data_IF_125853722902
#
_entry.id   IF_125853722902
#
_cell.length_a   1.000
_cell.length_b   1.000
_cell.length_c   1.000
_cell.angle_alpha   90.00
_cell.angle_beta   90.00
_cell.angle_gamma   90.00
#
_symmetry.space_group_name_H-M   'P 1'
#
loop_
_entity.id
_entity.type
_entity.pdbx_description
1 polymer ?
#
# COMPACT_ATOMS: atom_id res chain seq x y z
N UNK A 1 -23.94 -72.72 29.95
CA UNK A 1 -24.82 -71.83 28.54
C UNK A 1 -24.39 -70.45 28.57
N UNK A 2 -24.16 -69.69 30.45
CA UNK A 2 -24.09 -68.24 30.23
C UNK A 2 -22.89 -68.15 29.87
N UNK A 3 -21.39 -69.01 30.28
CA UNK A 3 -20.27 -68.58 29.44
C UNK A 3 -19.84 -68.41 28.19
N UNK A 4 -20.62 -69.20 27.49
CA UNK A 4 -20.79 -69.38 25.66
C UNK A 4 -20.96 -68.06 25.54
N UNK A 5 -22.12 -67.57 25.64
CA UNK A 5 -22.87 -66.69 25.90
C UNK A 5 -22.34 -64.63 25.69
N UNK A 6 -21.60 -65.26 26.55
CA UNK A 6 -20.47 -63.85 27.33
C UNK A 6 -19.44 -63.72 26.46
N UNK A 7 -18.54 -65.32 25.96
CA UNK A 7 -17.43 -65.00 25.20
C UNK A 7 -18.08 -64.98 23.62
N UNK A 8 -19.15 -65.39 23.25
CA UNK A 8 -20.00 -64.46 21.47
C UNK A 8 -20.12 -63.46 21.66
N UNK A 9 -20.75 -62.55 23.09
CA UNK A 9 -20.96 -61.37 23.29
C UNK A 9 -19.83 -60.50 23.10
N UNK A 10 -18.55 -60.46 23.47
CA UNK A 10 -17.00 -59.84 23.32
C UNK A 10 -16.74 -60.16 22.15
N UNK A 11 -16.89 -61.26 21.18
CA UNK A 11 -16.08 -61.39 20.05
C UNK A 11 -16.89 -60.65 19.21
N UNK A 12 -18.36 -60.44 19.24
CA UNK A 12 -19.23 -59.73 18.45
C UNK A 12 -18.57 -58.90 18.68
N UNK A 13 -18.83 -57.40 20.09
CA UNK A 13 -18.07 -56.10 20.40
C UNK A 13 -17.01 -56.34 19.64
N UNK A 14 -15.88 -57.14 19.74
CA UNK A 14 -14.54 -57.07 19.17
C UNK A 14 -14.79 -56.25 17.56
N UNK A 15 -15.54 -57.36 16.83
CA UNK A 15 -16.02 -57.24 15.79
C UNK A 15 -16.58 -55.74 15.19
N UNK A 16 -17.70 -55.53 15.62
CA UNK A 16 -18.01 -54.22 15.52
C UNK A 16 -17.47 -53.23 15.79
N UNK A 17 -16.83 -53.18 16.85
CA UNK A 17 -15.31 -52.41 17.13
C UNK A 17 -14.40 -52.02 16.15
N UNK A 18 -13.88 -53.11 15.02
CA UNK A 18 -13.19 -53.36 14.07
C UNK A 18 -13.77 -52.52 12.27
N UNK A 19 -15.09 -52.71 12.74
CA UNK A 19 -16.01 -52.32 11.99
C UNK A 19 -15.83 -50.57 11.33
N UNK A 20 -15.76 -50.07 13.03
CA UNK A 20 -15.90 -48.29 13.01
C UNK A 20 -14.50 -47.97 12.77
N UNK A 21 -13.39 -48.79 12.55
CA UNK A 21 -12.03 -47.91 12.17
C UNK A 21 -12.02 -47.62 10.99
N UNK A 22 -12.88 -48.39 10.04
CA UNK A 22 -12.70 -48.14 8.21
C UNK A 22 -13.08 -46.92 8.18
N UNK A 23 -13.94 -46.66 8.79
CA UNK A 23 -14.75 -45.35 8.32
C UNK A 23 -13.70 -44.13 8.58
N UNK A 24 -12.88 -44.26 9.57
CA UNK A 24 -11.98 -43.32 9.78
C UNK A 24 -10.65 -42.79 8.57
N UNK A 25 -10.46 -43.70 8.41
CA UNK A 25 -9.70 -43.82 6.90
C UNK A 25 -10.40 -43.08 5.45
N UNK A 26 -11.97 -42.94 5.03
CA UNK A 26 -12.28 -41.99 4.43
C UNK A 26 -12.73 -40.60 4.10
N UNK A 27 -11.22 -39.87 4.70
CA UNK A 27 -10.67 -38.78 4.56
C UNK A 27 -11.36 -38.40 3.09
N UNK A 28 -12.60 -38.04 2.79
CA UNK A 28 -12.32 -37.72 1.55
C UNK A 28 -11.84 -36.79 0.76
N UNK A 29 -10.65 -37.57 -0.21
CA UNK A 29 -9.76 -36.66 -0.58
C UNK A 29 -10.86 -36.35 -2.28
N UNK A 30 -10.30 -34.89 -2.88
CA UNK A 30 -10.14 -34.67 -4.37
C UNK A 30 -9.15 -34.10 -4.70
N UNK A 31 -9.11 -33.93 -6.45
CA UNK A 31 -7.76 -33.14 -7.51
C UNK A 31 -8.76 -31.94 -7.61
N UNK A 32 -7.52 -30.80 -7.79
CA UNK A 32 -7.66 -29.64 -7.63
C UNK A 32 -6.92 -29.86 -9.41
N UNK A 33 -8.03 -28.84 -10.38
CA UNK A 33 -7.41 -28.77 -11.37
C UNK A 33 -7.23 -27.44 -12.04
N UNK A 34 -6.68 -26.53 -12.75
CA UNK A 34 -6.99 -25.07 -13.31
C UNK A 34 -6.64 -25.40 -14.48
N UNK A 35 -6.39 -24.15 -14.82
CA UNK A 35 -5.43 -23.48 -16.48
C UNK A 35 -5.47 -22.02 -15.78
N UNK A 36 -4.01 -21.58 -16.20
CA UNK A 36 -3.53 -20.40 -16.23
C UNK A 36 -3.25 -19.42 -17.24
N UNK A 37 -3.84 -18.33 -17.87
CA UNK A 37 -4.32 -17.55 -18.54
C UNK A 37 -3.17 -16.34 -18.71
N UNK A 38 -2.83 -15.91 -19.79
CA UNK A 38 -2.08 -14.23 -19.83
C UNK A 38 -3.85 -13.23 -20.02
N UNK A 39 -3.38 -12.00 -19.70
CA UNK A 39 -4.70 -10.63 -19.93
C UNK A 39 -5.30 -11.00 -21.30
N UNK A 40 -4.27 -11.54 -22.69
CA UNK A 40 -4.87 -11.72 -23.87
C UNK A 40 -6.16 -12.76 -23.89
N UNK A 41 -6.04 -13.95 -23.07
CA UNK A 41 -6.59 -15.64 -22.99
C UNK A 41 -5.36 -16.45 -23.33
N UNK A 42 -4.27 -16.38 -23.82
CA UNK A 42 -3.39 -17.08 -24.04
C UNK A 42 -3.07 -18.20 -23.05
N UNK A 43 -2.69 -19.48 -23.07
CA UNK A 43 -2.66 -20.25 -21.91
C UNK A 43 -0.65 -19.86 -21.48
N UNK A 44 -0.52 -19.93 -20.59
CA UNK A 44 0.64 -19.24 -19.85
C UNK A 44 0.93 -21.17 -19.30
N UNK A 45 2.44 -21.43 -20.18
CA UNK A 45 3.28 -22.48 -19.73
C UNK A 45 4.39 -21.80 -18.58
N UNK A 46 4.44 -22.90 -17.76
CA UNK A 46 5.97 -22.99 -16.95
C UNK A 46 5.47 -22.05 -15.73
N UNK A 47 4.17 -21.29 -15.52
CA UNK A 47 3.87 -20.82 -14.76
C UNK A 47 4.04 -21.98 -12.90
N UNK A 48 4.44 -21.34 -11.81
CA UNK A 48 4.76 -21.68 -10.32
C UNK A 48 3.52 -21.45 -10.17
N UNK A 49 2.90 -22.78 -9.50
CA UNK A 49 1.66 -22.06 -8.91
C UNK A 49 2.00 -23.74 -7.33
N UNK A 50 2.03 -22.56 -6.15
CA UNK A 50 2.58 -22.69 -4.72
C UNK A 50 0.89 -23.10 -4.11
N UNK A 51 0.49 -23.90 -3.45
CA UNK A 51 -0.22 -24.22 -3.11
C UNK A 51 -0.22 -24.67 -1.21
N UNK A 52 -0.41 -23.73 -0.40
CA UNK A 52 -0.84 -23.80 0.78
C UNK A 52 -1.72 -24.13 1.61
N UNK A 53 -2.01 -25.21 3.03
CA UNK A 53 -3.00 -25.15 3.64
C UNK A 53 -2.38 -25.11 5.14
N UNK A 54 -3.13 -24.35 5.90
CA UNK A 54 -2.91 -24.75 7.34
C UNK A 54 -3.14 -26.47 8.34
N UNK A 55 -1.51 -26.56 8.46
CA UNK A 55 -1.62 -27.41 8.96
C UNK A 55 -1.20 -28.90 8.08
N UNK A 56 -0.90 -28.58 6.85
CA UNK A 56 -0.60 -29.66 5.70
C UNK A 56 1.00 -29.00 4.98
N UNK A 57 1.63 -29.74 4.60
CA UNK A 57 2.66 -29.06 3.99
C UNK A 57 2.74 -28.42 2.78
N UNK A 58 3.60 -27.42 2.12
CA UNK A 58 3.38 -26.52 0.60
C UNK A 58 3.82 -27.61 -0.42
N UNK A 59 2.66 -27.69 -1.28
CA UNK A 59 2.96 -28.14 -2.64
C UNK A 59 3.25 -27.23 -3.49
N UNK A 60 3.89 -27.49 -4.59
CA UNK A 60 4.52 -26.37 -5.67
C UNK A 60 4.36 -27.49 -6.58
N UNK A 61 3.30 -26.95 -8.02
CA UNK A 61 3.49 -27.70 -9.70
C UNK A 61 3.47 -26.53 -10.52
N UNK A 62 3.92 -26.91 -11.83
CA UNK A 62 4.71 -25.96 -12.89
C UNK A 62 2.97 -26.39 -13.99
N UNK A 63 2.94 -25.79 -14.45
CA UNK A 63 1.76 -25.36 -15.56
C UNK A 63 2.15 -25.69 -16.55
N UNK A 64 1.57 -26.90 -17.54
CA UNK A 64 2.20 -27.40 -18.84
C UNK A 64 2.33 -26.73 -19.93
N UNK A 65 2.29 -26.91 -21.53
CA UNK A 65 1.73 -26.05 -22.51
C UNK A 65 1.27 -26.02 -22.82
N UNK A 66 0.04 -26.27 -21.92
CA UNK A 66 -1.99 -25.89 -22.31
C UNK A 66 -2.16 -25.02 -21.49
N UNK A 67 -1.46 -24.29 -20.12
CA UNK A 67 -1.66 -23.68 -18.97
C UNK A 67 -2.04 -24.47 -17.91
N UNK A 68 -1.95 -25.73 -18.07
CA UNK A 68 -2.44 -26.47 -17.36
C UNK A 68 -2.19 -27.16 -16.14
N UNK A 69 -2.61 -27.03 -14.80
CA UNK A 69 -1.94 -27.93 -13.58
C UNK A 69 -2.88 -28.53 -12.89
N UNK A 70 -2.58 -29.32 -12.08
CA UNK A 70 -2.90 -30.48 -11.40
C UNK A 70 -2.53 -30.72 -10.16
N UNK A 71 -3.37 -30.50 -8.91
CA UNK A 71 -3.09 -30.72 -6.98
C UNK A 71 -3.78 -31.70 -6.96
N UNK A 72 -3.00 -33.36 -6.30
CA UNK A 72 -4.10 -34.39 -6.28
C UNK A 72 -3.97 -34.67 -4.67
N UNK A 73 -5.16 -35.24 -4.63
CA UNK A 73 -5.05 -35.90 -3.24
C UNK A 73 -4.90 -34.79 -1.80
N UNK A 74 -6.03 -33.94 -2.60
CA UNK A 74 -6.62 -32.90 -1.39
C UNK A 74 -7.98 -33.01 -0.39
N UNK A 75 -7.43 -32.80 1.04
CA UNK A 75 -8.87 -32.42 1.64
C UNK A 75 -10.02 -31.91 1.40
N UNK A 76 -10.80 -32.72 1.26
CA UNK A 76 -12.21 -31.62 0.75
C UNK A 76 -12.53 -31.02 2.49
N UNK A 77 -12.96 -29.72 1.55
CA UNK A 77 -13.75 -29.09 3.09
C UNK A 77 -12.09 -28.00 3.65
N UNK A 78 -11.69 -28.67 3.46
CA UNK A 78 -10.12 -27.36 3.62
C UNK A 78 -10.02 -26.03 2.63
N UNK A 79 -9.64 -25.24 3.03
CA UNK A 79 -9.25 -23.81 2.60
C UNK A 79 -7.92 -24.05 1.95
N UNK A 80 -7.61 -23.92 1.02
CA UNK A 80 -6.22 -23.64 0.36
C UNK A 80 -5.90 -22.32 -0.16
N UNK A 81 -4.47 -21.70 -0.02
CA UNK A 81 -4.43 -20.85 -0.84
C UNK A 81 -3.37 -20.98 -1.59
N UNK A 82 -3.71 -20.80 -3.17
CA UNK A 82 -2.63 -20.86 -4.55
C UNK A 82 -2.20 -19.81 -4.45
N UNK A 83 -0.52 -19.35 -4.48
CA UNK A 83 0.30 -18.23 -5.11
C UNK A 83 0.15 -18.87 -6.65
N UNK A 84 0.15 -17.98 -7.78
CA UNK A 84 0.93 -17.92 -8.88
C UNK A 84 1.98 -17.14 -9.37
N UNK A 85 3.47 -17.49 -9.40
CA UNK A 85 4.02 -16.79 -9.97
C UNK A 85 4.71 -17.23 -11.28
N UNK A 86 5.30 -15.70 -12.25
CA UNK A 86 5.49 -16.10 -13.22
C UNK A 86 6.66 -15.14 -13.71
N UNK A 87 7.59 -14.89 -14.57
CA UNK A 87 8.49 -14.11 -14.65
C UNK A 87 8.12 -13.20 -15.76
N UNK A 88 7.94 -11.73 -14.99
CA UNK A 88 7.19 -10.83 -15.90
C UNK A 88 5.67 -10.72 -15.49
N UNK A 89 5.05 -11.11 -14.34
CA UNK A 89 4.06 -11.11 -14.51
C UNK A 89 3.51 -10.80 -12.74
N UNK A 90 2.88 -10.31 -12.52
CA UNK A 90 2.07 -9.78 -11.26
C UNK A 90 1.66 -11.43 -10.54
N UNK A 91 2.45 -11.39 -9.29
CA UNK A 91 2.06 -12.58 -8.27
C UNK A 91 0.70 -12.58 -8.04
N UNK A 92 0.09 -13.53 -8.23
CA UNK A 92 -1.73 -13.17 -7.62
C UNK A 92 -1.77 -14.19 -6.65
N UNK A 93 -2.35 -14.23 -5.50
CA UNK A 93 -3.08 -15.44 -4.32
C UNK A 93 -4.33 -15.57 -4.50
N UNK A 94 -4.60 -16.53 -4.59
CA UNK A 94 -6.01 -16.86 -4.61
C UNK A 94 -6.72 -18.19 -3.61
N UNK A 95 -7.68 -17.57 -2.26
CA UNK A 95 -8.00 -19.10 -1.86
C UNK A 95 -8.83 -19.80 -2.10
N UNK A 96 -9.51 -20.64 -2.09
CA UNK A 96 -10.25 -21.84 -2.49
C UNK A 96 -10.69 -22.69 -1.76
N UNK A 97 -11.74 -23.82 -1.55
CA UNK A 97 -12.30 -24.31 -1.02
C UNK A 97 -12.43 -25.67 -1.48
N UNK A 98 -12.12 -26.56 -1.40
CA UNK A 98 -12.03 -28.46 -2.39
C UNK A 98 -13.43 -28.79 -2.19
N UNK A 99 -14.28 -28.41 -2.96
CA UNK A 99 -15.56 -29.60 -3.10
C UNK A 99 -14.96 -30.84 -3.37
N UNK A 100 -16.80 -31.78 -3.50
CA UNK A 100 -16.38 -33.20 -3.59
C UNK A 100 -16.25 -33.01 -4.72
N UNK A 101 -16.50 -32.61 -5.63
CA UNK A 101 -16.72 -32.59 -7.49
C UNK A 101 -15.72 -32.30 -8.30
N UNK A 102 -14.29 -32.03 -7.45
CA UNK A 102 -13.24 -31.70 -7.92
C UNK A 102 -13.47 -30.23 -8.13
N UNK A 103 -12.21 -29.26 -8.24
CA UNK A 103 -12.44 -27.84 -8.89
C UNK A 103 -11.68 -27.70 -9.83
N UNK A 104 -12.46 -26.94 -10.74
CA UNK A 104 -11.44 -26.26 -11.71
C UNK A 104 -11.02 -25.16 -11.74
N UNK A 105 -10.37 -24.68 -12.02
CA UNK A 105 -10.28 -22.95 -11.70
C UNK A 105 -9.17 -22.56 -12.96
N UNK A 106 -10.00 -21.35 -13.58
CA UNK A 106 -9.28 -20.45 -14.49
C UNK A 106 -8.73 -19.38 -13.39
N UNK A 107 -7.50 -19.24 -13.77
CA UNK A 107 -7.06 -17.66 -13.83
C UNK A 107 -6.13 -17.18 -14.53
N UNK A 108 -6.39 -16.03 -14.68
CA UNK A 108 -5.45 -14.68 -15.91
C UNK A 108 -4.62 -14.07 -14.56
N UNK A 109 -3.71 -14.09 -15.27
CA UNK A 109 -2.17 -13.63 -14.41
C UNK A 109 -2.02 -12.10 -15.78
N UNK A 110 -1.56 -10.81 -14.76
CA UNK A 110 -1.41 -9.68 -15.49
C UNK A 110 -0.15 -9.51 -15.74
N UNK A 111 0.75 -8.88 -16.76
CA UNK A 111 2.01 -8.87 -17.29
C UNK A 111 2.31 -7.89 -16.07
N UNK A 112 4.18 -8.00 -15.62
CA UNK A 112 4.70 -6.94 -15.06
C UNK A 112 4.86 -5.81 -15.46
N UNK A 113 3.72 -4.76 -15.56
CA UNK A 113 3.94 -3.48 -16.05
C UNK A 113 4.60 -2.80 -14.61
N UNK A 114 6.44 -2.28 -15.01
CA UNK A 114 6.57 -1.40 -14.51
C UNK A 114 6.18 -0.28 -13.58
N UNK A 115 5.08 -0.22 -13.78
CA UNK A 115 4.08 0.69 -12.68
C UNK A 115 4.80 0.40 -11.14
N UNK A 116 6.04 0.69 -11.06
CA UNK A 116 6.23 0.52 -9.50
C UNK A 116 5.96 1.81 -8.69
N UNK A 117 4.52 1.22 -8.02
CA UNK A 117 4.13 2.36 -7.44
C UNK A 117 4.99 2.19 -6.23
N UNK A 118 5.68 3.11 -5.63
CA UNK A 118 6.62 3.90 -4.44
C UNK A 118 5.39 4.61 -3.49
N UNK A 119 4.82 3.05 -2.78
CA UNK A 119 4.41 2.54 -1.67
C UNK A 119 4.22 3.36 -0.22
N UNK A 120 4.00 4.94 -0.37
CA UNK A 120 4.26 6.04 1.17
C UNK A 120 3.43 5.64 1.77
N UNK A 121 3.06 5.40 2.59
CA UNK A 121 2.42 4.98 3.88
C UNK A 121 1.88 6.22 4.45
N UNK A 122 1.22 7.15 4.53
CA UNK A 122 0.85 8.03 5.12
C UNK A 122 -0.04 7.35 6.05
N UNK A 123 0.00 8.00 7.44
CA UNK A 123 -0.40 7.24 8.56
C UNK A 123 -2.04 7.11 8.71
N UNK A 124 -2.78 7.65 7.57
CA UNK A 124 -4.53 7.81 7.82
C UNK A 124 -5.20 7.32 6.38
N UNK A 125 -5.08 6.16 5.85
CA UNK A 125 -5.79 5.10 6.17
C UNK A 125 -6.39 5.34 4.87
N UNK A 126 -6.54 6.11 3.57
CA UNK A 126 -7.26 7.17 2.27
C UNK A 126 -5.78 7.13 1.80
N UNK A 127 -6.20 5.60 0.01
CA UNK A 127 -5.14 5.43 -1.03
C UNK A 127 -5.87 6.35 -1.85
N UNK A 128 -5.36 6.91 -1.90
CA UNK A 128 -5.06 8.04 -3.17
C UNK A 128 -4.40 8.06 -4.49
N UNK A 129 -4.50 8.19 -5.55
CA UNK A 129 -3.63 7.96 -6.64
C UNK A 129 -3.34 9.21 -7.20
N UNK A 130 -2.00 9.40 -7.01
CA UNK A 130 -1.33 10.33 -7.53
C UNK A 130 -1.21 11.23 -9.14
N UNK A 131 -2.32 10.03 -10.37
CA UNK A 131 -2.35 9.99 -11.30
C UNK A 131 -4.07 10.92 -11.41
N UNK A 132 -3.99 11.86 -11.49
CA UNK A 132 -5.31 12.69 -12.43
C UNK A 132 -5.78 13.65 -11.80
N UNK A 133 -4.32 14.87 -11.32
CA UNK A 133 -5.18 16.83 -11.32
C UNK A 133 -4.39 16.92 -12.16
N UNK A 134 -3.69 17.73 -13.37
CA UNK A 134 -3.81 18.84 -14.28
C UNK A 134 -2.67 19.75 -13.35
N UNK A 135 -2.06 19.75 -12.33
CA UNK A 135 -1.54 20.17 -11.47
C UNK A 135 -0.08 19.84 -10.63
N UNK A 136 1.01 19.97 -11.15
CA UNK A 136 2.15 19.77 -10.79
C UNK A 136 1.99 19.84 -9.04
N UNK A 137 1.74 18.76 -8.79
CA UNK A 137 2.45 18.33 -7.16
C UNK A 137 4.00 17.89 -7.25
N UNK A 138 4.77 18.50 -6.32
CA UNK A 138 5.88 18.01 -6.26
C UNK A 138 6.09 17.73 -4.78
N UNK A 139 6.65 16.11 -4.67
CA UNK A 139 7.00 15.32 -3.32
C UNK A 139 8.37 15.84 -2.78
N UNK A 140 8.65 16.30 -1.48
CA UNK A 140 10.14 16.34 -1.05
C UNK A 140 9.96 15.15 -0.07
N UNK A 141 11.43 14.26 -0.52
CA UNK A 141 11.90 13.49 0.69
C UNK A 141 12.49 14.07 1.51
N UNK A 142 12.54 13.20 2.93
CA UNK A 142 13.08 14.05 4.35
C UNK A 142 14.57 14.09 4.30
N UNK A 143 15.26 13.02 3.67
CA UNK A 143 16.56 13.49 2.87
C UNK A 143 16.80 15.55 2.46
N UNK A 144 16.08 15.33 1.12
CA UNK A 144 15.97 16.53 0.65
C UNK A 144 15.77 18.18 1.26
N UNK A 145 15.32 18.02 2.68
CA UNK A 145 15.06 19.03 4.09
C UNK A 145 16.21 18.81 4.48
N UNK A 146 16.86 18.30 5.14
CA UNK A 146 17.78 17.74 6.40
C UNK A 146 19.39 18.39 5.47
N UNK A 147 19.68 18.17 4.22
CA UNK A 147 20.68 18.75 3.40
C UNK A 147 20.91 20.00 3.77
N UNK A 148 19.89 20.83 3.57
CA UNK A 148 20.12 22.07 4.33
C UNK A 148 20.60 23.13 5.30
N UNK A 149 21.50 23.29 4.88
CA UNK A 149 22.72 24.39 6.11
C UNK A 149 21.73 25.99 6.58
N UNK A 150 20.80 25.63 6.38
CA UNK A 150 20.09 26.91 6.82
C UNK A 150 19.22 26.95 7.83
N UNK A 151 19.13 27.93 9.04
CA UNK A 151 18.64 28.28 10.02
C UNK A 151 17.21 28.05 9.98
N UNK A 152 16.58 28.04 8.54
CA UNK A 152 14.94 28.32 8.34
C UNK A 152 14.58 26.81 7.26
N UNK A 153 13.68 25.99 7.42
CA UNK A 153 13.18 25.57 6.66
C UNK A 153 12.87 25.65 5.61
N UNK A 154 12.47 26.90 5.36
CA UNK A 154 11.14 27.30 3.99
C UNK A 154 12.93 27.84 3.19
N UNK A 155 13.64 28.42 3.80
CA UNK A 155 15.05 28.63 3.01
C UNK A 155 15.62 27.22 2.12
N UNK A 156 15.03 26.17 2.66
CA UNK A 156 15.81 24.77 2.17
C UNK A 156 14.91 24.10 1.06
N UNK A 157 13.84 24.88 0.93
CA UNK A 157 12.82 24.76 -0.24
C UNK A 157 13.36 25.67 -1.71
N UNK A 158 13.70 26.44 -0.84
CA UNK A 158 14.45 27.58 -2.44
C UNK A 158 15.08 26.67 -3.40
N UNK A 159 15.01 27.03 -4.76
CA UNK A 159 15.59 25.81 -5.51
C UNK A 159 15.10 24.66 -5.91
N UNK A 160 14.71 23.77 -4.92
CA UNK A 160 14.25 22.33 -5.27
C UNK A 160 12.61 22.05 -5.31
N UNK A 161 11.97 23.30 -5.15
CA UNK A 161 10.76 23.42 -5.74
C UNK A 161 10.65 24.65 -6.62
N UNK A 162 9.97 23.69 -8.29
CA UNK A 162 10.01 24.98 -9.48
C UNK A 162 8.94 25.86 -9.59
N UNK A 163 9.18 26.75 -9.09
CA UNK A 163 8.35 28.19 -9.39
C UNK A 163 8.12 28.77 -7.90
N UNK A 164 9.10 28.26 -7.12
CA UNK A 164 8.86 28.87 -5.62
C UNK A 164 9.98 29.95 -5.46
N UNK A 165 9.05 31.20 -5.20
CA UNK A 165 9.72 32.47 -4.63
C UNK A 165 9.87 32.96 -3.16
N UNK A 166 10.57 33.31 -2.81
CA UNK A 166 10.82 33.37 -1.32
C UNK A 166 11.29 35.27 -1.11
N UNK A 167 10.30 35.81 -0.37
CA UNK A 167 10.67 37.23 0.16
C UNK A 167 10.33 37.17 1.59
N UNK A 168 11.85 37.74 2.07
CA UNK A 168 12.05 37.97 3.44
C UNK A 168 12.11 39.51 3.37
N UNK A 169 11.50 39.59 4.64
CA UNK A 169 10.93 41.46 4.95
C UNK A 169 11.90 41.57 6.24
N UNK A 170 12.33 41.08 6.72
CA UNK A 170 13.40 41.38 7.83
C UNK A 170 14.90 40.91 7.60
N UNK A 171 16.17 41.59 7.95
CA UNK A 171 17.22 41.20 8.23
C UNK A 171 17.93 40.51 8.85
N UNK A 172 16.73 39.92 9.48
CA UNK A 172 17.43 38.69 11.01
C UNK A 172 16.77 36.73 10.75
N UNK A 173 17.36 36.48 11.59
CA UNK A 173 17.09 34.89 11.28
C UNK A 173 15.42 34.46 11.85
N UNK A 174 14.91 35.25 12.33
CA UNK A 174 13.13 35.48 12.68
C UNK A 174 12.26 36.16 11.85
N UNK A 175 12.84 36.85 10.85
CA UNK A 175 12.15 37.91 10.09
C UNK A 175 10.94 37.01 9.42
N UNK A 176 9.59 37.99 8.93
CA UNK A 176 8.93 37.07 8.42
C UNK A 176 9.62 36.65 6.72
N UNK A 177 8.89 35.80 6.37
CA UNK A 177 9.32 35.11 5.34
C UNK A 177 8.13 34.90 4.31
N UNK A 178 7.56 35.76 3.63
CA UNK A 178 6.80 35.07 2.28
C UNK A 178 7.07 34.28 1.12
N UNK A 179 6.10 32.69 1.27
CA UNK A 179 6.20 32.09 0.44
C UNK A 179 5.65 32.59 -0.88
N UNK A 180 5.85 32.62 -2.20
CA UNK A 180 4.76 32.36 -3.37
C UNK A 180 5.41 31.37 -4.37
N UNK A 181 4.04 30.91 -4.77
CA UNK A 181 4.18 29.64 -5.81
C UNK A 181 3.85 30.22 -7.25
N UNK A 182 4.76 29.99 -7.85
CA UNK A 182 4.50 30.75 -9.60
C UNK A 182 4.59 32.55 -9.89
N UNK A 183 5.42 33.47 -8.63
CA UNK A 183 5.03 34.70 -8.55
C UNK A 183 3.49 35.39 -7.87
N UNK A 184 3.87 36.76 -8.26
CA UNK A 184 2.77 37.36 -7.55
C UNK A 184 1.47 37.34 -8.67
N UNK A 185 0.26 37.23 -8.27
CA UNK A 185 -0.84 36.63 -9.41
C UNK A 185 -1.81 38.21 -9.38
N UNK A 186 -1.72 38.72 -7.90
CA UNK A 186 -2.91 39.18 -8.00
C UNK A 186 -2.04 41.21 -7.08
N UNK A 187 -2.68 42.01 -7.68
CA UNK A 187 -1.66 43.67 -7.36
C UNK A 187 -2.39 43.64 -5.64
N UNK A 188 -3.04 42.69 -5.20
CA UNK A 188 -3.61 43.02 -3.46
C UNK A 188 -1.90 41.83 -2.70
N UNK A 189 -1.31 42.85 -2.47
CA UNK A 189 0.14 42.47 -1.52
C UNK A 189 -0.02 41.18 -0.78
N UNK A 190 -1.50 41.35 0.11
CA UNK A 190 -1.30 39.78 0.88
C UNK A 190 -2.50 38.72 0.17
N UNK A 191 -2.11 38.76 -0.95
CA UNK A 191 -2.90 37.80 -2.03
C UNK A 191 -2.10 36.57 -2.37
N UNK A 192 -1.03 36.73 -2.92
CA UNK A 192 0.10 35.96 -2.96
C UNK A 192 0.54 34.79 -2.62
N UNK A 193 0.01 34.77 -1.06
CA UNK A 193 1.12 33.77 -0.05
C UNK A 193 0.65 32.75 -0.49
N UNK A 194 1.44 31.74 -0.16
CA UNK A 194 0.86 29.86 -0.48
C UNK A 194 0.49 29.93 0.78
N UNK A 195 -1.00 29.04 0.51
CA UNK A 195 -1.35 27.99 2.02
C UNK A 195 -0.04 27.39 2.50
N UNK A 196 0.26 27.45 3.70
CA UNK A 196 1.18 26.29 4.38
C UNK A 196 0.25 25.65 5.28
N UNK A 197 0.24 24.22 5.24
CA UNK A 197 -0.61 23.67 5.84
C UNK A 197 0.44 22.13 6.59
N UNK A 198 0.58 22.41 7.93
CA UNK A 198 1.52 21.50 8.83
C UNK A 198 0.28 20.86 9.76
N UNK A 199 0.31 19.54 9.52
CA UNK A 199 -0.31 18.43 10.44
C UNK A 199 -1.99 18.87 10.22
N UNK A 200 -2.15 19.51 9.00
CA UNK A 200 -3.81 19.52 8.80
C UNK A 200 -4.28 20.94 9.53
N UNK A 201 -3.26 21.73 9.98
CA UNK A 201 -3.65 23.13 10.29
C UNK A 201 -2.87 24.22 9.40
N UNK A 202 -3.88 24.59 8.79
CA UNK A 202 -3.41 26.01 7.87
C UNK A 202 -3.08 26.84 8.57
N UNK A 203 -1.24 26.95 8.18
CA UNK A 203 -0.41 28.07 8.88
C UNK A 203 -0.60 29.11 8.33
N UNK A 204 -0.92 30.62 8.90
CA UNK A 204 -0.51 31.65 8.29
C UNK A 204 0.46 32.21 8.16
N UNK A 205 0.76 32.69 6.99
CA UNK A 205 2.11 33.44 6.75
C UNK A 205 2.19 35.11 6.88
N UNK A 206 1.19 35.62 7.32
CA UNK A 206 1.08 36.99 7.49
C UNK A 206 2.09 37.04 8.57
N UNK A 207 2.70 38.48 8.29
CA UNK A 207 3.91 38.83 9.34
C UNK A 207 3.24 39.75 10.88
N UNK A 208 3.48 39.63 11.92
CA UNK A 208 2.88 40.25 12.93
C UNK A 208 3.99 41.04 13.16
N UNK A 209 3.69 42.65 13.10
CA UNK A 209 4.72 44.17 12.84
C UNK A 209 3.63 44.73 14.04
N UNK A 210 4.77 44.84 15.13
CA UNK A 210 4.30 46.07 15.99
C UNK A 210 4.48 47.34 15.29
N UNK A 211 2.77 47.84 14.56
CA UNK A 211 3.03 49.05 13.85
C UNK A 211 2.25 48.73 12.26
N UNK A 212 2.00 49.85 11.47
CA UNK A 212 1.51 49.54 10.54
C UNK A 212 1.24 48.22 9.81
N UNK A 213 -0.01 47.98 9.55
CA UNK A 213 0.04 46.58 9.05
C UNK A 213 0.91 45.19 8.26
N UNK A 214 2.10 46.12 7.90
CA UNK A 214 3.16 45.66 6.76
C UNK A 214 4.84 46.03 7.02
N UNK A 215 4.50 45.10 7.23
CA UNK A 215 6.71 45.23 7.57
C UNK A 215 6.80 44.66 5.83
N UNK A 216 5.98 44.81 4.63
CA UNK A 216 6.81 45.36 3.68
C UNK A 216 6.77 46.68 2.99
N UNK A 217 6.35 47.98 4.20
CA UNK A 217 6.30 49.04 3.77
C UNK A 217 7.56 50.02 3.77
N UNK A 218 8.60 49.40 2.84
CA UNK A 218 9.95 50.28 3.12
C UNK A 218 10.04 51.31 1.76
N UNK A 219 9.69 52.65 2.12
CA UNK A 219 9.25 53.29 1.51
C UNK A 219 8.19 54.97 1.41
N UNK A 220 7.45 54.55 3.36
CA UNK A 220 6.15 55.26 2.89
C UNK A 220 6.70 56.68 4.38
N UNK A 221 8.00 56.77 4.43
CA UNK A 221 8.53 58.11 5.23
C UNK A 221 7.99 57.74 7.06
N UNK A 222 7.77 56.02 7.29
CA UNK A 222 7.69 55.65 8.65
C UNK A 222 8.54 54.88 9.16
N UNK A 223 9.33 54.79 10.46
CA UNK A 223 10.43 54.11 10.78
C UNK A 223 9.99 52.26 10.76
N UNK A 224 10.95 52.00 9.73
CA UNK A 224 10.67 50.45 9.87
C UNK A 224 10.41 49.68 10.98
N UNK A 225 9.55 49.14 10.70
CA UNK A 225 8.33 48.51 11.94
C UNK A 225 9.16 47.13 12.60
N UNK A 226 9.80 46.94 13.79
CA UNK A 226 9.93 45.38 14.24
C UNK A 226 9.23 44.19 13.82
N UNK A 227 9.67 43.34 13.21
CA UNK A 227 9.02 42.45 12.69
C UNK A 227 9.58 41.01 13.85
N UNK A 228 7.96 40.41 14.08
CA UNK A 228 8.30 39.53 15.08
C UNK A 228 8.27 38.19 14.44
N UNK A 229 8.49 38.44 13.22
CA UNK A 229 8.18 37.04 12.71
C UNK A 229 6.83 36.59 12.03
N UNK A 230 6.57 35.18 11.02
CA UNK A 230 5.44 34.79 11.16
C UNK A 230 5.55 33.12 11.60
N UNK A 231 4.27 32.42 11.78
CA UNK A 231 4.36 31.15 12.18
C UNK A 231 4.96 30.52 11.53
N UNK A 232 5.14 30.54 10.33
CA UNK A 232 5.67 29.65 9.70
C UNK A 232 7.01 29.34 9.80
N UNK A 233 7.66 30.21 10.57
CA UNK A 233 9.54 29.88 10.76
C UNK A 233 10.17 30.01 12.15
N UNK A 234 8.53 29.78 13.30
CA UNK A 234 8.46 28.98 14.54
C UNK A 234 8.42 27.52 14.35
N UNK A 235 9.57 27.14 14.98
CA UNK A 235 9.42 25.55 15.35
C UNK A 235 8.05 24.93 16.10
#
# INVERSE_FOLDING_TARGET
MKNIFLKTARVLTLVLVLMQTTFVYAQSLADLTGTVLNEKGDPLSSVTVLLQTKGAGNQTVTTNEKGNYTFKQLAIGNKYNLTFSYVGFTPIAQTITINKTGNNIVTRMNSLSSELNEVVVTALGIKKQEKALGYSAQTMKEGDVLDARSNNWVSSLSGKVAGLNLYSAGSGPGGSVRVSLRGDASMNPDGNNALIVLDGVPMNGGGTSSGVGNAYGAGSGSDVPVDFGNGVLTP
#
